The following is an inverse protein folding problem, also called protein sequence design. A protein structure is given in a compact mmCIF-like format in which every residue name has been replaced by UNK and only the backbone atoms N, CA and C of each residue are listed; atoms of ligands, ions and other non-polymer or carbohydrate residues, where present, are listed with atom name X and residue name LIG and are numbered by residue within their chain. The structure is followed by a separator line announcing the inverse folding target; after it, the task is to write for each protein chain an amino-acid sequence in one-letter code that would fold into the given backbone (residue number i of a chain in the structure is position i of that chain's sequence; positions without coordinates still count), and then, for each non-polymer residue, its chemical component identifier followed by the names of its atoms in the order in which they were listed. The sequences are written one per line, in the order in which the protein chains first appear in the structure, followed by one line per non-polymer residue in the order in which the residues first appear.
data_IF_870712592978
#
_entry.id   IF_870712592978
#
_cell.length_a   1.000
_cell.length_b   1.000
_cell.length_c   1.000
_cell.angle_alpha   90.00
_cell.angle_beta   90.00
_cell.angle_gamma   90.00
#
_symmetry.space_group_name_H-M   'P 1'
#
loop_
_entity.id
_entity.type
_entity.pdbx_description
1 polymer ?
#
# COMPACT_ATOMS: atom_id res chain seq x y z
N UNK A 1 4.23 28.21 -3.75
CA UNK A 1 4.14 26.96 -3.25
C UNK A 1 5.53 26.38 -2.69
N UNK A 2 5.28 25.72 -1.57
CA UNK A 2 6.12 24.87 -1.00
C UNK A 2 6.87 23.84 -1.62
N UNK A 3 7.97 23.93 -2.35
CA UNK A 3 8.67 22.77 -2.43
C UNK A 3 8.73 21.68 -1.81
N UNK A 4 8.04 20.42 -2.14
CA UNK A 4 8.19 18.89 -0.93
C UNK A 4 9.62 19.13 -0.91
N UNK A 5 10.09 18.82 0.17
CA UNK A 5 11.31 18.26 0.56
C UNK A 5 11.95 16.92 -0.41
N UNK A 6 12.69 17.18 -0.19
CA UNK A 6 13.51 15.88 -1.08
C UNK A 6 13.65 14.65 -0.27
N UNK A 7 13.63 15.11 0.72
CA UNK A 7 13.37 13.47 1.92
C UNK A 7 12.18 13.96 2.96
N UNK A 8 11.33 14.16 2.36
CA UNK A 8 10.09 14.19 3.17
C UNK A 8 9.95 12.74 4.64
N UNK A 9 9.76 13.25 5.49
CA UNK A 9 9.49 12.13 7.22
C UNK A 9 8.58 11.14 6.54
N UNK A 10 7.40 11.06 6.34
CA UNK A 10 7.17 10.40 5.39
C UNK A 10 7.55 8.64 4.84
N UNK A 11 8.47 9.71 3.81
CA UNK A 11 9.72 8.36 3.00
C UNK A 11 10.82 7.72 4.05
N UNK A 12 10.96 7.94 5.44
CA UNK A 12 11.95 8.05 6.20
C UNK A 12 12.15 6.36 6.38
N UNK A 13 10.71 5.25 6.88
CA UNK A 13 10.95 3.83 6.54
C UNK A 13 11.57 3.46 5.57
N UNK A 14 11.40 3.81 4.13
CA UNK A 14 12.21 3.52 2.55
C UNK A 14 13.46 3.80 2.90
N UNK A 15 13.72 4.89 3.36
CA UNK A 15 15.45 5.65 3.00
C UNK A 15 16.51 4.94 4.07
N UNK A 16 15.48 4.65 5.00
CA UNK A 16 16.29 3.91 6.21
C UNK A 16 16.99 2.79 6.13
N UNK A 17 16.15 1.59 5.01
CA UNK A 17 16.37 0.63 4.18
C UNK A 17 17.14 0.61 2.89
N UNK A 18 17.03 2.07 2.16
CA UNK A 18 17.84 2.36 0.81
C UNK A 18 17.89 3.85 0.22
N UNK A 19 18.90 4.06 0.45
CA UNK A 19 19.30 5.25 0.44
C UNK A 19 18.72 5.94 -0.93
N UNK A 20 18.84 5.02 -1.91
CA UNK A 20 17.98 5.18 -3.78
C UNK A 20 16.39 5.47 -3.72
N UNK A 21 16.18 4.93 -2.28
CA UNK A 21 14.51 5.38 -2.94
C UNK A 21 13.77 6.18 -3.25
N UNK A 22 13.13 6.60 -4.17
CA UNK A 22 11.86 7.46 -4.30
C UNK A 22 10.83 7.40 -5.10
N UNK A 23 9.82 7.60 -4.08
CA UNK A 23 8.60 7.66 -4.69
C UNK A 23 7.76 7.41 -5.85
N UNK A 24 7.00 6.74 -6.46
CA UNK A 24 6.40 6.86 -7.77
C UNK A 24 5.45 8.16 -8.30
N UNK A 25 5.09 8.79 -6.10
CA UNK A 25 3.88 10.00 -5.97
C UNK A 25 2.82 9.35 -6.67
N UNK A 26 2.58 8.13 -6.98
CA UNK A 26 1.27 7.87 -7.61
C UNK A 26 0.21 7.56 -6.25
N UNK A 27 -1.08 8.13 -6.45
CA UNK A 27 -2.05 8.23 -5.12
C UNK A 27 -2.63 6.64 -5.24
N UNK A 28 -2.81 6.39 -4.22
CA UNK A 28 -3.47 4.75 -4.59
C UNK A 28 -5.01 5.01 -4.14
N UNK A 29 -5.73 4.07 -4.13
CA UNK A 29 -7.08 4.22 -3.00
C UNK A 29 -7.05 4.15 -1.72
N UNK A 30 -5.79 3.26 -1.40
CA UNK A 30 -5.25 3.67 -0.19
C UNK A 30 -4.50 4.59 1.09
N UNK A 31 -3.71 5.30 -0.26
CA UNK A 31 -3.40 6.93 0.02
C UNK A 31 -4.41 7.49 0.37
N UNK A 32 -5.09 7.53 -0.80
CA UNK A 32 -7.01 8.76 -0.71
C UNK A 32 -7.88 8.48 0.52
N UNK A 33 -8.11 7.06 0.71
CA UNK A 33 -8.43 6.70 1.98
C UNK A 33 -7.65 7.18 2.88
N UNK A 34 -6.30 6.73 3.94
CA UNK A 34 -5.75 7.69 4.29
C UNK A 34 -6.05 9.44 4.55
N UNK A 35 -5.74 9.65 3.50
CA UNK A 35 -5.93 11.85 3.77
C UNK A 35 -7.33 12.37 4.15
N UNK A 36 -8.48 11.50 3.45
CA UNK A 36 -9.96 11.28 3.78
C UNK A 36 -9.78 11.33 5.12
N UNK A 37 -9.50 10.10 6.15
CA UNK A 37 -9.42 10.12 7.56
C UNK A 37 -8.60 10.86 8.67
N UNK A 38 -7.37 11.01 7.81
CA UNK A 38 -6.53 12.07 8.64
C UNK A 38 -7.33 13.38 9.05
N UNK A 39 -7.93 13.83 7.40
CA UNK A 39 -8.61 15.28 7.48
C UNK A 39 -10.01 15.10 8.43
N UNK A 40 -10.44 14.08 8.24
CA UNK A 40 -11.66 13.77 9.01
C UNK A 40 -11.80 14.32 10.71
N UNK A 41 -10.62 13.27 10.60
CA UNK A 41 -10.06 13.38 12.56
C UNK A 41 -9.30 14.57 13.32
N UNK A 42 -8.57 15.42 12.35
CA UNK A 42 -8.40 16.50 12.15
C UNK A 42 -9.66 17.81 12.27
N UNK A 43 -10.52 17.70 11.24
CA UNK A 43 -11.93 18.57 11.79
C UNK A 43 -12.30 18.27 12.78
N UNK A 44 -12.30 16.65 13.39
CA UNK A 44 -13.05 16.47 14.71
C UNK A 44 -12.22 17.12 15.88
N UNK A 45 -11.49 17.04 16.04
CA UNK A 45 -10.56 17.33 16.87
C UNK A 45 -10.19 18.88 16.95
N UNK A 46 -10.75 19.78 16.15
CA UNK A 46 -10.12 21.13 15.99
C UNK A 46 -11.11 21.90 15.78
N UNK A 47 -12.53 21.05 16.21
CA UNK A 47 -14.25 21.70 16.22
C UNK A 47 -14.54 22.22 14.47
N UNK A 48 -13.92 22.05 13.46
CA UNK A 48 -14.54 22.39 12.05
C UNK A 48 -15.32 21.37 11.67
N UNK A 49 -15.85 22.01 11.24
CA UNK A 49 -17.42 21.42 10.25
C UNK A 49 -16.70 20.22 9.08
N UNK A 50 -17.35 18.95 9.75
CA UNK A 50 -17.02 17.90 8.55
C UNK A 50 -17.44 18.16 7.46
N UNK A 51 -16.61 18.27 6.55
CA UNK A 51 -16.05 18.27 4.64
C UNK A 51 -15.76 16.85 4.37
N UNK A 52 -15.43 16.41 5.15
CA UNK A 52 -14.39 14.42 4.84
C UNK A 52 -14.97 13.39 4.90
N UNK A 53 -16.05 13.36 4.98
CA UNK A 53 -16.70 12.00 5.11
C UNK A 53 -16.34 10.48 5.13
N UNK A 54 -16.40 10.20 6.06
CA UNK A 54 -15.85 8.41 6.35
C UNK A 54 -16.51 7.74 6.15
N UNK A 55 -16.23 6.68 5.14
CA UNK A 55 -17.89 5.21 5.09
C UNK A 55 -17.93 4.67 6.36
N UNK A 56 -19.33 4.19 6.61
CA UNK A 56 -19.77 3.28 7.92
C UNK A 56 -18.87 2.60 8.19
N UNK A 57 -18.02 1.62 7.34
CA UNK A 57 -17.30 0.66 7.86
C UNK A 57 -16.10 1.22 8.42
N UNK A 58 -15.68 2.86 8.41
CA UNK A 58 -14.58 3.15 8.91
C UNK A 58 -14.69 4.02 9.67
N UNK A 59 -16.00 4.41 10.07
CA UNK A 59 -16.53 5.28 11.46
C UNK A 59 -16.22 5.33 12.42
N UNK A 60 -16.49 3.33 13.14
CA UNK A 60 -15.77 2.62 14.40
C UNK A 60 -14.38 2.83 15.02
N UNK A 61 -13.63 3.05 13.82
CA UNK A 61 -12.41 3.15 13.97
C UNK A 61 -11.81 4.73 14.13
N UNK A 62 -12.31 5.59 13.50
CA UNK A 62 -12.44 6.74 13.32
C UNK A 62 -13.00 7.13 14.72
N UNK A 63 -13.94 7.13 15.13
CA UNK A 63 -14.43 7.54 16.78
C UNK A 63 -13.25 6.57 17.59
N UNK A 64 -13.45 5.41 17.68
CA UNK A 64 -12.26 5.35 18.42
C UNK A 64 -10.93 6.03 18.72
N UNK A 65 -10.13 5.93 17.22
CA UNK A 65 -9.21 7.29 17.41
C UNK A 65 -9.30 8.89 17.83
N UNK A 66 -10.59 9.21 17.73
CA UNK A 66 -10.91 10.38 17.99
C UNK A 66 -10.99 10.62 19.91
N UNK A 67 -11.64 9.30 20.20
CA UNK A 67 -11.41 9.15 21.73
C UNK A 67 -10.39 9.17 22.17
N UNK A 68 -9.56 8.32 21.84
CA UNK A 68 -7.88 7.87 21.97
C UNK A 68 -7.43 9.19 22.62
N UNK A 69 -7.12 10.08 21.31
CA UNK A 69 -6.77 11.40 21.37
C UNK A 69 -7.25 12.34 22.66
N UNK A 70 -8.64 12.21 22.59
CA UNK A 70 -9.15 13.20 23.65
C UNK A 70 -8.83 12.29 24.91
N UNK A 71 -8.35 11.08 25.33
CA UNK A 71 -8.12 10.19 26.77
C UNK A 71 -6.04 10.34 26.27
N UNK A 72 -5.28 10.95 25.47
CA UNK A 72 -3.99 11.00 26.04
C UNK A 72 -3.78 11.93 25.76
N UNK A 73 -4.13 12.67 24.98
CA UNK A 73 -3.63 13.83 24.82
C UNK A 73 -3.66 15.49 25.41
N UNK A 74 -3.27 16.38 25.70
CA UNK A 74 -3.30 17.29 26.33
C UNK A 74 -4.02 18.93 25.33
N UNK A 75 -5.74 18.37 25.37
CA UNK A 75 -6.29 19.04 24.10
C UNK A 75 -6.09 21.01 24.13
N UNK A 76 -5.72 21.23 25.49
CA UNK A 76 -5.76 22.83 25.21
C UNK A 76 -4.02 23.46 24.48
N UNK A 77 -3.16 21.90 24.32
CA UNK A 77 -1.94 21.97 23.71
C UNK A 77 -2.00 21.62 22.81
N UNK A 78 -2.70 20.75 22.17
CA UNK A 78 -3.08 20.31 21.23
C UNK A 78 -2.61 21.06 19.37
N UNK A 79 -1.91 20.86 19.09
CA UNK A 79 -2.12 21.11 17.65
C UNK A 79 -1.80 20.28 16.55
N UNK A 80 -2.83 20.28 15.69
CA UNK A 80 -3.50 19.17 14.60
C UNK A 80 -2.52 19.49 13.15
N UNK A 81 -2.25 18.80 12.38
CA UNK A 81 -1.35 19.25 11.23
C UNK A 81 -0.32 20.63 11.20
N UNK A 82 0.65 20.23 12.08
CA UNK A 82 2.09 21.62 12.62
C UNK A 82 2.95 20.85 11.84
N UNK A 83 3.53 22.18 11.15
CA UNK A 83 4.63 21.76 10.34
C UNK A 83 5.95 21.73 11.57
N UNK A 84 6.69 21.01 11.12
CA UNK A 84 8.24 20.33 11.95
C UNK A 84 9.26 20.50 10.63
N UNK A 85 10.23 21.25 11.44
CA UNK A 85 11.48 21.04 10.33
C UNK A 85 12.63 20.36 11.11
N UNK A 86 13.71 20.36 10.31
CA UNK A 86 14.85 19.44 10.82
C UNK A 86 15.94 20.34 10.72
N UNK A 87 17.10 20.50 11.40
CA UNK A 87 17.77 21.23 10.66
C UNK A 87 19.17 19.92 11.24
N UNK A 88 20.54 20.64 10.38
CA UNK A 88 22.14 19.68 10.31
C UNK A 88 22.51 20.81 11.71
N UNK A 89 23.24 20.08 12.33
CA UNK A 89 24.61 20.74 13.06
C UNK A 89 24.83 22.08 12.79
N UNK A 90 25.10 22.53 11.52
CA UNK A 90 25.10 23.72 11.04
C UNK A 90 23.90 24.74 10.83
N UNK A 91 23.04 24.48 11.20
CA UNK A 91 22.03 25.41 11.13
C UNK A 91 21.26 24.93 9.59
N UNK A 92 21.48 24.36 9.11
CA UNK A 92 21.39 24.37 7.59
C UNK A 92 19.56 23.36 7.53
N UNK A 93 18.67 23.68 6.80
CA UNK A 93 17.69 23.06 6.37
C UNK A 93 17.66 21.50 6.25
N UNK A 94 17.55 20.78 6.40
CA UNK A 94 17.58 19.36 6.27
C UNK A 94 16.47 18.76 5.39
N UNK A 95 14.85 18.67 6.41
CA UNK A 95 13.72 18.52 5.99
C UNK A 95 12.89 19.24 6.51
N UNK A 96 11.43 19.11 6.25
CA UNK A 96 10.51 19.01 6.85
C UNK A 96 9.00 18.37 6.60
N UNK A 97 7.89 18.60 7.57
CA UNK A 97 6.90 17.69 7.27
C UNK A 97 6.04 18.36 8.06
N UNK A 98 4.55 17.58 8.17
CA UNK A 98 3.64 17.93 9.06
C UNK A 98 3.41 16.66 9.89
N UNK A 99 3.24 16.76 10.97
CA UNK A 99 3.10 16.09 11.78
C UNK A 99 1.40 16.09 12.47
N UNK A 100 0.61 15.09 12.38
CA UNK A 100 -1.01 14.62 12.51
C UNK A 100 -1.19 15.58 13.61
N UNK A 101 -0.45 15.09 14.77
CA UNK A 101 -0.89 15.68 16.36
C UNK A 101 0.32 16.32 16.97
N UNK A 102 0.33 17.17 18.37
CA UNK A 102 1.44 17.70 18.96
C UNK A 102 0.92 18.55 19.33
N UNK A 103 1.27 18.29 21.57
CA UNK A 103 0.59 18.89 22.66
C UNK A 103 1.89 19.07 23.42
N UNK A 104 2.68 19.31 22.71
CA UNK A 104 4.03 19.94 23.59
C UNK A 104 5.10 18.64 23.72
N UNK A 105 4.49 17.86 24.37
CA UNK A 105 5.39 16.61 25.54
C UNK A 105 5.23 15.53 24.46
N UNK A 106 4.34 15.09 23.78
CA UNK A 106 3.60 13.94 22.56
C UNK A 106 3.70 14.41 21.09
N UNK A 107 3.92 13.46 19.95
CA UNK A 107 3.61 12.96 19.11
C UNK A 107 2.82 11.95 18.91
N UNK A 108 1.66 12.44 17.73
CA UNK A 108 0.79 11.33 17.40
C UNK A 108 1.16 11.54 15.96
N UNK A 109 0.51 10.00 15.31
CA UNK A 109 0.16 9.95 13.57
C UNK A 109 -0.51 9.04 13.76
N UNK A 110 -1.65 9.00 13.04
CA UNK A 110 -2.56 8.29 12.43
C UNK A 110 -2.44 7.62 11.08
N UNK A 111 -2.64 6.02 11.40
CA UNK A 111 -2.05 5.23 10.49
C UNK A 111 -3.26 4.49 10.03
N UNK A 112 -3.45 4.03 8.53
CA UNK A 112 -4.76 3.41 8.14
C UNK A 112 -3.97 2.31 7.42
N UNK A 113 -4.66 1.03 7.51
CA UNK A 113 -4.01 0.17 6.73
C UNK A 113 -3.38 -1.01 7.82
N UNK A 114 -2.16 -1.73 7.41
CA UNK A 114 -1.34 -2.67 7.61
C UNK A 114 -0.90 -2.21 9.06
N UNK A 115 -0.12 -2.95 10.24
CA UNK A 115 0.64 -2.56 10.90
C UNK A 115 2.32 -2.50 10.33
N UNK A 116 2.65 -1.33 10.30
CA UNK A 116 4.63 -1.27 9.33
C UNK A 116 4.97 -0.96 10.68
N UNK A 117 6.52 -0.56 10.41
CA UNK A 117 7.38 -0.03 11.19
C UNK A 117 7.44 1.49 10.47
N UNK A 118 6.90 2.65 11.50
CA UNK A 118 7.01 3.86 10.95
C UNK A 118 7.95 4.88 11.84
N UNK A 119 9.25 3.96 12.88
CA UNK A 119 9.61 4.23 13.73
C UNK A 119 10.65 5.66 12.66
N UNK A 120 11.14 5.79 11.40
CA UNK A 120 12.17 6.33 11.20
C UNK A 120 10.99 7.45 10.27
N UNK A 121 9.88 7.38 10.69
CA UNK A 121 8.85 9.04 9.93
C UNK A 121 8.64 9.31 11.63
N UNK A 122 9.02 8.74 12.61
CA UNK A 122 8.29 9.55 13.92
C UNK A 122 10.01 10.15 14.35
N UNK A 123 10.73 9.23 14.03
CA UNK A 123 12.41 10.05 14.29
C UNK A 123 12.32 11.53 13.78
N UNK A 124 12.33 11.44 12.77
CA UNK A 124 12.09 13.15 11.89
C UNK A 124 11.43 13.96 12.61
N UNK A 125 10.21 13.32 12.69
CA UNK A 125 9.52 14.62 13.78
C UNK A 125 9.48 14.78 14.83
N UNK A 126 10.15 13.34 15.98
CA UNK A 126 10.78 13.74 16.89
C UNK A 126 11.86 14.74 17.38
N UNK A 127 13.07 14.12 15.97
CA UNK A 127 13.90 14.96 16.17
C UNK A 127 13.54 16.42 15.79
N UNK A 128 12.84 16.64 14.82
CA UNK A 128 12.37 18.30 14.71
C UNK A 128 12.05 19.03 16.06
N UNK A 129 11.02 18.26 16.62
CA UNK A 129 10.37 19.12 17.94
C UNK A 129 11.23 19.41 19.36
N UNK A 130 12.38 18.28 19.27
CA UNK A 130 13.18 17.89 20.39
C UNK A 130 14.36 19.28 20.19
N UNK A 131 14.88 19.73 18.77
CA UNK A 131 15.43 21.22 18.35
C UNK A 131 14.85 22.23 18.88
N UNK A 132 13.54 22.36 18.32
CA UNK A 132 12.59 23.59 19.00
C UNK A 132 12.33 23.66 20.25
N UNK A 133 12.46 22.51 21.14
CA UNK A 133 11.62 22.71 22.68
C UNK A 133 12.85 22.19 23.57
N UNK A 134 14.01 21.65 23.12
CA UNK A 134 15.65 21.51 23.63
C UNK A 134 15.05 20.26 25.05
N UNK A 135 14.34 19.64 24.28
CA UNK A 135 14.02 18.01 25.27
C UNK A 135 14.66 17.21 24.52
N UNK A 136 14.82 16.32 26.01
CA UNK A 136 15.77 15.10 25.39
C UNK A 136 14.80 13.55 25.02
N UNK A 137 13.92 13.87 25.31
CA UNK A 137 12.79 12.61 24.91
C UNK A 137 11.36 13.17 24.79
N UNK A 138 10.86 12.66 23.63
CA UNK A 138 9.22 12.67 23.35
C UNK A 138 8.69 11.40 23.40
N UNK A 139 7.51 11.55 24.05
CA UNK A 139 6.25 10.20 23.62
C UNK A 139 5.64 10.56 22.54
N UNK A 140 5.71 8.79 21.43
CA UNK A 140 5.44 9.03 19.96
C UNK A 140 3.94 7.88 20.08
N UNK A 141 3.07 7.98 19.81
CA UNK A 141 1.91 7.36 19.29
C UNK A 141 1.47 7.10 17.79
N UNK A 142 1.70 5.80 17.49
CA UNK A 142 1.18 5.44 16.23
C UNK A 142 -0.03 4.75 16.25
N UNK A 143 -1.03 5.87 15.61
CA UNK A 143 -2.33 5.58 16.02
C UNK A 143 -3.04 4.94 14.75
N UNK A 144 -3.18 3.45 15.01
CA UNK A 144 -3.53 2.50 13.89
C UNK A 144 -5.59 2.57 13.78
N UNK A 145 -6.52 3.14 12.93
CA UNK A 145 -6.96 3.61 13.27
C UNK A 145 -8.34 2.53 13.01
N UNK A 146 -7.83 1.66 11.62
CA UNK A 146 -8.72 0.42 11.59
C UNK A 146 -8.36 -0.72 12.44
N UNK A 147 -7.10 -0.88 13.35
CA UNK A 147 -7.08 -1.69 13.84
C UNK A 147 -7.75 -1.27 15.97
N UNK A 148 -8.01 -0.12 15.64
CA UNK A 148 -8.50 0.43 16.78
C UNK A 148 -7.24 0.26 18.15
N UNK A 149 -6.31 0.29 17.68
CA UNK A 149 -5.05 0.19 18.60
C UNK A 149 -3.92 1.58 18.37
N UNK A 150 -2.69 1.40 19.35
CA UNK A 150 -2.08 2.51 19.41
C UNK A 150 -0.68 1.59 19.85
N UNK A 151 0.49 1.95 19.02
CA UNK A 151 1.84 1.80 19.62
C UNK A 151 2.59 2.72 20.38
N UNK A 152 2.76 2.75 21.40
CA UNK A 152 3.00 3.51 22.22
C UNK A 152 4.78 3.24 22.34
N UNK A 153 5.45 4.55 22.28
CA UNK A 153 7.01 4.34 22.62
C UNK A 153 7.15 5.76 23.42
N UNK A 154 8.84 5.61 23.39
CA UNK A 154 9.44 7.06 23.84
C UNK A 154 10.62 6.91 22.83
N UNK A 155 10.97 7.85 22.47
CA UNK A 155 12.28 8.06 21.23
C UNK A 155 13.29 9.26 22.23
N UNK A 156 14.09 8.68 22.10
CA UNK A 156 15.33 9.93 23.11
C UNK A 156 15.90 10.66 21.53
N UNK A 157 16.39 11.91 22.50
CA UNK A 157 17.39 13.04 20.91
C UNK A 157 18.28 12.20 20.16
N UNK A 158 18.92 11.12 21.27
CA UNK A 158 20.30 10.35 20.40
C UNK A 158 19.21 9.15 19.55
N UNK A 159 18.60 8.44 19.94
CA UNK A 159 18.29 7.35 19.34
C UNK A 159 16.92 8.82 17.56
N UNK A 160 16.77 9.23 17.64
CA UNK A 160 16.06 9.99 16.73
C UNK A 160 17.16 10.54 15.43
N UNK A 161 18.43 11.23 16.09
CA UNK A 161 19.05 11.54 15.61
C UNK A 161 20.16 10.11 14.84
N UNK A 162 19.99 9.47 15.16
CA UNK A 162 20.63 7.94 15.14
C UNK A 162 19.84 7.47 13.72
N UNK A 163 18.90 7.73 13.79
CA UNK A 163 18.30 6.81 12.64
C UNK A 163 18.28 7.88 11.65
N UNK A 164 18.16 9.47 11.89
CA UNK A 164 18.36 10.27 10.72
C UNK A 164 19.49 10.11 10.32
N UNK A 165 20.82 10.51 11.03
CA UNK A 165 21.92 10.50 10.32
C UNK A 165 22.22 8.64 9.38
N UNK A 166 21.40 8.03 10.02
CA UNK A 166 21.64 6.38 9.17
C UNK A 166 21.10 7.01 7.97
N UNK A 167 19.48 7.74 7.64
CA UNK A 167 19.10 8.01 6.77
C UNK A 167 19.85 8.89 5.84
N UNK A 168 20.46 9.54 6.26
CA UNK A 168 21.79 10.68 5.39
C UNK A 168 22.47 9.97 4.87
N UNK A 169 23.18 9.03 6.09
CA UNK A 169 24.59 8.78 5.37
C UNK A 169 23.98 7.93 4.43
N UNK A 170 23.01 6.41 4.20
CA UNK A 170 22.27 6.44 3.08
C UNK A 170 21.89 6.60 1.77
N UNK A 171 21.64 8.06 2.24
CA UNK A 171 21.59 8.93 0.84
C UNK A 171 22.52 9.34 0.14
N UNK A 172 23.49 9.60 1.31
CA UNK A 172 24.63 10.28 0.86
C UNK A 172 25.68 9.18 0.06
N UNK A 173 25.94 7.90 0.42
CA UNK A 173 26.26 6.91 0.09
C UNK A 173 25.89 6.27 -1.58
N UNK A 174 24.88 6.94 -1.31
CA UNK A 174 23.60 6.04 -2.44
C UNK A 174 23.63 4.40 -2.69
N UNK A 175 23.58 4.15 -0.93
CA UNK A 175 23.27 2.74 -0.32
C UNK A 175 22.27 2.11 -1.03
N UNK A 176 22.26 1.16 -2.26
CA UNK A 176 21.26 0.64 -2.42
C UNK A 176 20.94 -0.62 -2.07
N UNK A 177 19.63 -0.88 -1.06
CA UNK A 177 19.63 -2.02 -0.84
C UNK A 177 17.94 -3.07 -0.97
N UNK A 178 17.86 -3.74 -1.59
CA UNK A 178 16.45 -4.55 -2.04
C UNK A 178 15.82 -4.61 -0.84
N UNK A 179 14.53 -3.97 -1.20
CA UNK A 179 13.25 -4.39 0.44
C UNK A 179 12.30 -4.14 0.03
N UNK A 180 10.75 -4.57 0.86
CA UNK A 180 9.51 -4.35 0.77
C UNK A 180 9.08 -2.97 -0.38
N UNK A 181 10.10 -1.57 0.23
CA UNK A 181 9.75 -0.46 -0.83
C UNK A 181 9.74 -0.28 -1.93
N UNK A 182 11.02 -1.63 -2.43
CA UNK A 182 11.05 -1.54 -4.62
C UNK A 182 10.12 -1.73 -5.05
N UNK A 183 8.34 -2.39 -4.78
CA UNK A 183 7.25 -2.25 -5.57
C UNK A 183 6.49 -0.65 -5.83
N UNK A 184 7.21 0.37 -4.92
CA UNK A 184 6.80 1.54 -4.94
C UNK A 184 7.97 2.66 -5.59
N UNK A 185 9.11 2.17 -5.75
CA UNK A 185 10.19 2.84 -5.94
C UNK A 185 9.99 3.05 -7.30
N UNK A 186 9.95 4.28 -7.95
CA UNK A 186 10.15 4.71 -9.38
C UNK A 186 11.50 4.19 -9.81
N UNK A 187 12.41 3.71 -9.57
CA UNK A 187 13.80 3.45 -10.35
C UNK A 187 14.06 1.76 -9.95
N UNK A 188 12.67 1.44 -10.12
CA UNK A 188 12.68 -0.11 -9.74
C UNK A 188 12.93 -0.89 -11.16
N UNK A 189 12.25 -0.54 -12.19
CA UNK A 189 12.58 -1.17 -13.23
C UNK A 189 14.39 -0.95 -13.79
N UNK A 190 15.45 -0.25 -13.18
CA UNK A 190 16.64 0.05 -13.57
C UNK A 190 17.56 0.18 -12.26
N UNK A 191 16.87 -0.46 -11.04
CA UNK A 191 17.89 -0.59 -9.98
C UNK A 191 18.78 -1.47 -10.37
N UNK A 192 20.00 -1.11 -10.01
CA UNK A 192 21.37 -2.15 -10.12
C UNK A 192 21.11 -2.90 -9.18
N UNK A 193 20.71 -2.82 -7.88
CA UNK A 193 21.04 -3.37 -7.24
C UNK A 193 20.04 -4.34 -7.54
N UNK A 194 18.80 -4.79 -7.77
CA UNK A 194 17.20 -5.37 -8.20
C UNK A 194 18.21 -6.11 -8.98
N UNK A 195 18.59 -5.25 -10.31
CA UNK A 195 19.45 -6.04 -11.67
C UNK A 195 20.45 -7.28 -10.66
N UNK A 196 21.18 -6.58 -10.04
CA UNK A 196 22.36 -7.85 -9.30
C UNK A 196 21.93 -9.00 -8.74
N UNK A 197 20.71 -9.15 -7.86
CA UNK A 197 20.20 -10.30 -7.48
C UNK A 197 19.48 -11.16 -8.31
N UNK A 198 18.24 -10.40 -9.55
CA UNK A 198 18.05 -10.91 -10.53
C UNK A 198 19.10 -11.93 -11.30
N UNK A 199 19.81 -11.13 -11.55
CA UNK A 199 21.31 -11.82 -12.84
C UNK A 199 21.70 -12.81 -11.64
N UNK A 200 21.96 -12.85 -10.58
CA UNK A 200 22.65 -13.91 -9.35
C UNK A 200 22.26 -15.54 -9.39
N UNK A 201 19.73 -15.16 -9.05
CA UNK A 201 19.42 -15.68 -9.51
C UNK A 201 19.28 -16.80 -10.66
N UNK A 202 19.36 -15.99 -11.67
CA UNK A 202 19.32 -16.54 -13.19
C UNK A 202 20.54 -17.63 -13.70
N UNK A 203 21.94 -16.64 -12.90
CA UNK A 203 22.95 -17.59 -13.49
C UNK A 203 23.23 -18.92 -12.56
N UNK A 204 22.10 -19.54 -11.24
CA UNK A 204 22.20 -20.30 -10.86
C UNK A 204 21.18 -21.25 -10.81
N UNK A 205 20.29 -20.45 -11.77
CA UNK A 205 19.18 -21.56 -12.24
C UNK A 205 19.00 -22.11 -14.01
N UNK A 206 19.76 -21.00 -14.13
CA UNK A 206 20.36 -21.42 -15.43
C UNK A 206 21.85 -20.79 -16.13
N UNK A 207 22.70 -21.91 -15.31
CA UNK A 207 23.92 -21.19 -15.46
C UNK A 207 24.35 -21.56 -17.16
N UNK A 208 23.45 -22.23 -18.35
CA UNK A 208 24.27 -22.11 -19.79
C UNK A 208 23.69 -20.87 -20.48
N UNK A 209 22.81 -20.06 -19.56
CA UNK A 209 22.51 -18.76 -20.23
C UNK A 209 23.38 -17.69 -20.55
N UNK A 210 23.82 -17.59 -21.93
CA UNK A 210 24.84 -16.06 -21.52
C UNK A 210 24.31 -14.99 -21.28
N UNK A 211 23.70 -14.89 -19.67
CA UNK A 211 23.15 -13.47 -19.20
C UNK A 211 24.33 -12.53 -18.78
N UNK A 212 25.49 -12.47 -19.14
CA UNK A 212 26.83 -11.08 -19.34
C UNK A 212 25.79 -9.81 -19.79
N UNK A 213 25.19 -8.99 -18.64
CA UNK A 213 24.88 -7.56 -18.37
C UNK A 213 23.19 -7.00 -19.32
N UNK A 214 22.74 -8.09 -18.39
CA UNK A 214 21.21 -7.45 -19.12
C UNK A 214 20.75 -5.84 -17.73
N UNK A 215 21.41 -5.11 -17.83
CA UNK A 215 21.30 -4.06 -17.65
C UNK A 215 20.05 -3.37 -18.78
N UNK A 216 18.82 -3.03 -17.33
CA UNK A 216 18.07 -2.19 -18.58
C UNK A 216 17.72 -1.16 -19.26
N UNK A 217 18.87 -0.42 -18.77
CA UNK A 217 19.17 0.67 -19.68
C UNK A 217 20.25 0.39 -20.74
N UNK A 218 20.24 -1.08 -21.36
CA UNK A 218 21.07 -1.43 -22.52
C UNK A 218 19.84 -2.32 -23.32
N UNK A 219 18.46 -2.54 -23.01
CA UNK A 219 17.83 -2.88 -23.66
C UNK A 219 17.51 -1.65 -24.95
N UNK A 220 18.21 -2.01 -26.01
CA UNK A 220 18.03 -0.82 -26.53
C UNK A 220 17.36 -2.00 -28.22
N UNK A 221 17.84 -3.07 -28.34
CA UNK A 221 17.12 -3.48 -29.77
C UNK A 221 16.14 -4.23 -28.97
N UNK A 222 15.29 -4.60 -30.23
CA UNK A 222 14.01 -5.93 -29.97
C UNK A 222 14.35 -7.08 -29.60
N UNK A 223 15.36 -7.43 -30.19
CA UNK A 223 16.05 -8.75 -29.73
C UNK A 223 16.29 -8.63 -28.53
N UNK A 224 16.70 -7.75 -27.74
CA UNK A 224 17.54 -7.66 -26.15
C UNK A 224 16.40 -7.46 -25.47
N UNK A 225 15.12 -6.93 -25.80
CA UNK A 225 14.05 -6.78 -25.00
C UNK A 225 13.24 -8.07 -24.81
N UNK A 226 13.32 -9.36 -26.44
CA UNK A 226 12.24 -10.18 -26.52
C UNK A 226 13.19 -11.18 -25.56
N UNK A 227 14.39 -11.09 -25.26
CA UNK A 227 15.73 -11.94 -24.46
C UNK A 227 15.41 -11.97 -23.33
N UNK A 228 15.04 -10.38 -22.91
CA UNK A 228 15.14 -10.23 -20.88
C UNK A 228 13.57 -10.41 -20.91
N UNK A 229 12.68 -10.34 -21.58
CA UNK A 229 11.36 -10.89 -21.37
C UNK A 229 11.20 -12.10 -21.16
N UNK A 230 11.83 -13.27 -22.11
CA UNK A 230 11.97 -14.52 -21.85
C UNK A 230 12.07 -14.95 -20.34
N UNK A 231 13.39 -14.14 -20.14
CA UNK A 231 14.13 -14.34 -19.05
C UNK A 231 12.90 -13.58 -17.55
N UNK A 232 12.57 -13.39 -17.65
CA UNK A 232 11.48 -12.52 -16.91
C UNK A 232 10.62 -13.89 -17.07
N UNK A 233 9.87 -14.18 -17.72
CA UNK A 233 9.03 -15.35 -17.68
C UNK A 233 9.58 -16.69 -16.96
N UNK A 234 10.70 -16.83 -17.07
CA UNK A 234 11.55 -18.10 -15.98
C UNK A 234 11.30 -17.76 -15.04
N UNK A 235 11.57 -16.32 -14.69
CA UNK A 235 11.52 -16.28 -12.92
C UNK A 235 10.56 -16.42 -12.71
N UNK A 236 9.69 -15.61 -13.25
CA UNK A 236 8.28 -15.88 -12.72
C UNK A 236 7.89 -17.03 -12.06
N UNK A 237 7.89 -17.87 -13.61
CA UNK A 237 7.68 -19.33 -13.14
C UNK A 237 8.50 -20.32 -11.94
N UNK A 238 9.74 -20.28 -11.55
CA UNK A 238 10.27 -20.04 -11.18
C UNK A 238 9.96 -19.66 -9.13
N UNK A 239 9.69 -18.35 -9.48
CA UNK A 239 9.11 -17.93 -8.12
C UNK A 239 7.69 -17.77 -7.88
N UNK A 240 6.92 -18.43 -8.81
CA UNK A 240 5.36 -19.02 -8.67
C UNK A 240 5.77 -20.77 -8.06
N UNK A 241 6.45 -21.18 -8.86
CA UNK A 241 7.04 -22.91 -7.77
C UNK A 241 7.25 -22.62 -6.36
N UNK A 242 8.18 -21.89 -6.26
CA UNK A 242 8.79 -21.39 -4.89
C UNK A 242 7.41 -21.08 -3.83
N UNK A 243 6.84 -19.86 -4.24
CA UNK A 243 5.59 -19.45 -3.71
C UNK A 243 4.27 -21.11 -3.24
N UNK A 244 4.58 -21.68 -4.16
CA UNK A 244 3.01 -22.53 -4.26
C UNK A 244 3.89 -23.73 -3.04
N UNK A 245 5.99 -23.80 -3.22
CA UNK A 245 5.97 -24.75 -2.35
C UNK A 245 6.07 -24.84 -0.96
N UNK A 246 6.17 -23.43 -0.69
CA UNK A 246 6.36 -22.52 0.71
C UNK A 246 4.55 -22.42 1.06
N UNK A 247 3.88 -22.16 0.03
CA UNK A 247 2.61 -21.97 0.64
C UNK A 247 1.71 -23.36 1.19
N UNK A 248 2.18 -24.35 0.36
CA UNK A 248 1.76 -26.08 0.75
C UNK A 248 2.38 -26.63 2.06
N UNK A 249 3.90 -26.01 2.17
CA UNK A 249 4.76 -26.55 3.51
C UNK A 249 3.87 -26.12 4.60
N UNK A 250 3.24 -24.76 4.82
CA UNK A 250 2.48 -23.99 5.44
C UNK A 250 1.26 -24.23 5.90
N UNK A 251 0.29 -24.04 4.73
CA UNK A 251 -0.84 -24.12 4.86
C UNK A 251 -1.29 -25.54 5.22
N UNK A 252 -0.89 -26.82 4.40
CA UNK A 252 -1.27 -28.13 4.24
C UNK A 252 -0.63 -28.51 5.18
N UNK A 253 1.02 -28.63 5.70
CA UNK A 253 1.62 -29.79 6.39
C UNK A 253 1.74 -28.92 7.34
N UNK A 254 1.82 -27.33 8.14
CA UNK A 254 1.42 -26.89 9.44
C UNK A 254 3.01 -26.53 9.65
N UNK A 255 3.86 -26.83 8.66
CA UNK A 255 5.33 -26.06 9.24
C UNK A 255 5.51 -24.83 9.13
N UNK A 256 6.91 -25.02 10.48
CA UNK A 256 6.58 -23.49 10.90
C UNK A 256 7.95 -22.54 10.09
N UNK A 257 7.52 -22.18 8.44
CA UNK A 257 8.70 -21.94 7.92
C UNK A 257 9.23 -20.28 8.32
N UNK A 258 10.25 -19.96 9.09
CA UNK A 258 11.15 -18.76 9.36
C UNK A 258 10.44 -17.16 8.51
N UNK A 259 10.33 -16.15 9.15
CA UNK A 259 9.88 -15.28 7.92
C UNK A 259 8.49 -15.54 7.90
N UNK A 260 7.73 -16.44 7.64
CA UNK A 260 6.48 -16.41 6.99
C UNK A 260 5.21 -16.42 8.32
N UNK A 261 4.43 -15.90 7.94
CA UNK A 261 3.19 -15.91 8.89
C UNK A 261 1.56 -16.42 8.13
N UNK A 262 1.05 -17.00 8.70
CA UNK A 262 -0.74 -17.66 8.09
C UNK A 262 -1.19 -16.37 8.67
N UNK A 263 -1.99 -15.50 7.42
CA UNK A 263 -2.81 -14.36 7.59
C UNK A 263 -4.36 -14.97 7.31
N UNK A 264 -5.13 -14.52 7.95
CA UNK A 264 -6.91 -15.02 7.38
C UNK A 264 -7.13 -13.71 6.94
N UNK A 265 -7.90 -14.07 5.59
CA UNK A 265 -9.06 -12.92 5.75
C UNK A 265 -9.82 -13.23 4.91
N UNK A 266 -10.72 -12.67 5.90
CA UNK A 266 -12.24 -12.88 5.48
C UNK A 266 -12.94 -12.90 4.25
N UNK A 267 -13.59 -14.10 3.37
CA UNK A 267 -13.94 -13.97 2.17
C UNK A 267 -15.19 -12.63 2.40
N UNK A 268 -15.23 -12.42 1.09
CA UNK A 268 -16.36 -11.19 0.57
C UNK A 268 -17.41 -11.79 1.08
N UNK A 269 -19.01 -11.22 1.62
CA UNK A 269 -20.11 -11.82 1.38
C UNK A 269 -20.83 -11.92 0.10
N UNK A 270 -21.16 -13.03 0.33
CA UNK A 270 -22.18 -13.29 -1.48
C UNK A 270 -23.63 -13.54 -0.87
N UNK A 271 -24.80 -12.55 -1.83
CA UNK A 271 -26.39 -13.39 -1.35
C UNK A 271 -26.40 -14.45 -2.36
N UNK A 272 -27.27 -15.66 -1.27
CA UNK A 272 -27.49 -16.22 -1.72
C UNK A 272 -28.89 -16.23 -2.69
N UNK A 273 -29.83 -15.82 -1.63
CA UNK A 273 -31.17 -15.53 -2.24
C UNK A 273 -31.20 -14.23 -2.62
N UNK A 274 -31.28 -14.13 -3.78
CA UNK A 274 -31.43 -12.80 -4.75
C UNK A 274 -32.78 -12.26 -4.43
N UNK A 275 -34.15 -13.06 -4.77
CA UNK A 275 -35.55 -13.02 -4.03
C UNK A 275 -35.58 -12.43 -2.70
N UNK A 276 -35.20 -13.51 -1.74
CA UNK A 276 -35.30 -12.83 -0.67
C UNK A 276 -34.82 -11.80 -0.01
N UNK A 277 -33.20 -11.28 -0.71
CA UNK A 277 -32.63 -10.53 -0.95
C UNK A 277 -33.78 -8.73 -1.01
N UNK A 278 -34.16 -8.86 -2.30
CA UNK A 278 -35.05 -7.87 -2.75
C UNK A 278 -36.38 -7.37 -2.08
N UNK A 279 -36.94 -8.77 -1.15
CA UNK A 279 -37.79 -8.82 -0.14
C UNK A 279 -37.91 -7.50 1.02
N UNK A 280 -36.27 -7.52 1.70
CA UNK A 280 -36.30 -6.87 2.52
C UNK A 280 -35.63 -6.06 2.51
N UNK A 281 -35.03 -5.32 1.12
CA UNK A 281 -34.57 -3.94 0.78
C UNK A 281 -34.96 -2.80 1.22
N UNK A 282 -36.59 -3.08 0.77
CA UNK A 282 -37.63 -2.13 0.64
C UNK A 282 -37.12 -1.18 -0.20
N UNK A 283 -36.26 -1.51 -1.39
CA UNK A 283 -35.96 -0.83 -2.53
C UNK A 283 -37.28 -1.20 -4.22
N UNK A 284 -37.54 -0.34 -4.99
CA UNK A 284 -38.06 -0.69 -6.27
C UNK A 284 -37.29 -1.66 -7.12
N UNK A 285 -38.33 -2.18 -7.77
CA UNK A 285 -37.61 -3.08 -8.37
C UNK A 285 -36.34 -2.55 -9.70
N UNK A 286 -36.66 -1.58 -9.98
CA UNK A 286 -35.56 -0.40 -10.74
C UNK A 286 -33.87 -0.25 -10.37
N UNK A 287 -34.15 0.30 -8.65
CA UNK A 287 -33.01 0.33 -7.53
C UNK A 287 -32.38 -0.99 -7.38
N UNK A 288 -32.95 -1.76 -7.46
CA UNK A 288 -32.48 -3.03 -6.71
C UNK A 288 -31.62 -3.65 -7.52
N UNK A 289 -32.27 -3.66 -9.01
CA UNK A 289 -31.76 -4.11 -10.50
C UNK A 289 -30.44 -3.59 -10.70
N UNK A 290 -30.60 -2.05 -10.69
CA UNK A 290 -29.29 -1.44 -10.51
C UNK A 290 -27.75 -1.54 -10.05
N UNK A 291 -28.15 -2.33 -8.66
CA UNK A 291 -26.94 -2.81 -7.76
C UNK A 291 -26.77 -4.13 -8.02
N UNK A 292 -27.48 -5.23 -8.90
CA UNK A 292 -27.48 -6.35 -9.31
C UNK A 292 -26.05 -6.57 -10.57
N UNK A 293 -25.40 -7.35 -10.69
CA UNK A 293 -24.28 -7.80 -12.32
C UNK A 293 -24.76 -8.97 -12.48
N UNK A 294 -25.26 -9.22 -13.68
CA UNK A 294 -25.46 -10.24 -14.75
C UNK A 294 -24.11 -10.64 -15.23
N UNK A 295 -23.96 -12.01 -15.27
CA UNK A 295 -23.28 -12.55 -15.73
C UNK A 295 -23.80 -13.37 -17.03
N UNK A 296 -22.93 -12.97 -18.26
CA UNK A 296 -23.74 -13.85 -19.33
C UNK A 296 -23.29 -15.27 -19.72
N UNK A 297 -22.14 -16.01 -19.00
CA UNK A 297 -22.20 -17.43 -18.58
C UNK A 297 -23.25 -17.83 -17.81
N UNK A 298 -23.34 -17.68 -16.73
CA UNK A 298 -24.25 -17.51 -16.03
C UNK A 298 -26.09 -17.81 -16.38
N UNK A 299 -25.81 -16.42 -16.97
CA UNK A 299 -27.34 -16.36 -17.82
C UNK A 299 -27.58 -17.68 -19.48
N UNK A 300 -26.26 -18.06 -20.18
CA UNK A 300 -26.16 -18.87 -20.61
C UNK A 300 -26.68 -20.41 -20.44
N UNK A 301 -26.25 -20.02 -19.25
CA UNK A 301 -26.18 -21.77 -18.50
C UNK A 301 -27.81 -22.18 -18.25
N UNK A 302 -28.73 -20.69 -17.87
CA UNK A 302 -29.75 -21.01 -16.98
C UNK A 302 -30.59 -21.07 -18.20
N UNK A 303 -30.20 -20.57 -19.59
CA UNK A 303 -30.80 -20.31 -21.01
C UNK A 303 -30.80 -21.83 -21.34
N UNK A 304 -29.40 -22.46 -21.37
CA UNK A 304 -29.03 -23.93 -21.83
C UNK A 304 -30.41 -24.85 -21.27
N UNK A 305 -30.24 -25.38 -19.82
CA UNK A 305 -30.89 -25.54 -18.76
C UNK A 305 -32.70 -25.52 -18.98
N UNK A 306 -33.18 -24.13 -19.25
CA UNK A 306 -34.22 -23.96 -19.40
C UNK A 306 -35.07 -24.32 -21.03
N UNK A 307 -34.18 -24.56 -21.81
CA UNK A 307 -34.55 -24.90 -23.05
C UNK A 307 -34.51 -26.25 -23.70
N UNK A 308 -33.37 -26.28 -23.13
CA UNK A 308 -32.49 -28.42 -23.50
C UNK A 308 -31.79 -27.81 -24.46
N UNK A 309 -31.02 -26.71 -24.54
CA UNK A 309 -30.25 -26.64 -26.01
C UNK A 309 -28.60 -27.09 -25.75
N UNK A 310 -28.17 -27.19 -26.44
CA UNK A 310 -26.74 -27.18 -26.76
C UNK A 310 -25.90 -26.60 -25.90
N UNK A 311 -24.28 -26.02 -25.86
CA UNK A 311 -24.36 -24.73 -25.11
C UNK A 311 -23.64 -23.87 -26.44
N UNK A 312 -23.16 -24.52 -27.15
CA UNK A 312 -23.42 -23.05 -28.47
C UNK A 312 -24.62 -22.88 -28.95
N UNK A 313 -25.82 -23.59 -28.75
CA UNK A 313 -27.23 -22.46 -29.27
C UNK A 313 -27.70 -21.97 -28.10
N UNK A 314 -27.05 -22.27 -26.78
CA UNK A 314 -27.62 -21.51 -25.63
C UNK A 314 -26.53 -19.76 -25.98
N UNK A 315 -25.67 -20.01 -25.97
CA UNK A 315 -24.60 -18.93 -26.42
C UNK A 315 -24.79 -17.88 -27.50
N UNK A 316 -25.39 -18.97 -28.65
CA UNK A 316 -25.70 -17.85 -29.42
C UNK A 316 -27.19 -17.44 -29.61
N UNK A 317 -28.07 -17.53 -28.86
CA UNK A 317 -29.19 -17.44 -28.67
C UNK A 317 -29.56 -16.15 -27.85
N UNK A 318 -28.42 -16.70 -26.41
CA UNK A 318 -28.29 -15.14 -25.44
C UNK A 318 -27.94 -14.03 -26.19
N UNK A 319 -26.58 -14.23 -26.79
CA UNK A 319 -25.98 -12.85 -27.63
C UNK A 319 -27.06 -12.65 -28.45
N UNK A 320 -27.27 -13.14 -29.18
CA UNK A 320 -28.84 -12.29 -29.80
C UNK A 320 -29.42 -11.66 -29.24
N UNK A 321 -29.91 -12.27 -27.89
CA UNK A 321 -31.16 -11.23 -27.08
C UNK A 321 -30.56 -10.23 -26.37
N UNK A 322 -29.48 -10.46 -25.96
CA UNK A 322 -28.30 -9.28 -25.15
C UNK A 322 -28.34 -8.28 -26.57
N UNK A 323 -27.88 -8.54 -27.66
CA UNK A 323 -27.30 -7.48 -28.69
C UNK A 323 -26.91 -6.10 -28.29
N UNK A 324 -28.28 -5.67 -28.38
CA UNK A 324 -28.54 -3.92 -27.91
C UNK A 324 -28.12 -3.89 -26.40
N UNK A 325 -27.74 -4.73 -25.50
CA UNK A 325 -27.73 -4.65 -23.93
C UNK A 325 -26.64 -4.54 -23.45
N UNK A 326 -25.29 -5.56 -24.49
CA UNK A 326 -23.88 -5.54 -24.01
C UNK A 326 -23.20 -4.52 -24.64
N UNK A 327 -22.51 -3.74 -23.66
CA UNK A 327 -21.33 -2.99 -23.69
C UNK A 327 -20.29 -3.27 -23.90
N UNK A 328 -19.37 -4.03 -25.22
CA UNK A 328 -18.28 -4.27 -24.86
C UNK A 328 -17.21 -3.79 -24.18
N UNK A 329 -16.44 -4.56 -23.35
CA UNK A 329 -15.35 -3.70 -22.35
C UNK A 329 -14.16 -3.18 -23.59
N UNK A 330 -13.41 -2.53 -23.53
CA UNK A 330 -12.22 -2.25 -24.54
C UNK A 330 -11.91 -3.26 -24.44
N UNK A 331 -11.10 -3.60 -25.66
CA UNK A 331 -9.83 -4.71 -25.88
C UNK A 331 -8.65 -4.36 -24.89
N UNK A 332 -8.23 -5.12 -23.89
CA UNK A 332 -7.26 -5.22 -23.82
C UNK A 332 -5.89 -5.71 -24.08
N UNK A 333 -4.66 -4.98 -24.21
CA UNK A 333 -3.73 -5.98 -25.06
C UNK A 333 -2.83 -6.36 -24.13
N UNK A 334 -2.46 -7.48 -24.33
CA UNK A 334 -1.06 -7.78 -23.02
C UNK A 334 -0.25 -8.56 -24.70
N UNK A 335 0.68 -8.74 -23.77
CA UNK A 335 1.81 -9.74 -24.39
C UNK A 335 2.20 -10.95 -23.91
N UNK A 336 2.31 -12.13 -24.80
CA UNK A 336 2.69 -13.06 -24.27
C UNK A 336 3.87 -13.91 -24.99
N UNK A 337 4.29 -15.25 -24.45
CA UNK A 337 5.25 -16.17 -24.95
C UNK A 337 4.84 -16.70 -26.36
N UNK A 338 5.48 -16.60 -27.54
CA UNK A 338 5.14 -17.27 -28.46
C UNK A 338 5.04 -19.04 -28.87
#
# INVERSE_FOLDING_TARGET
MQHHPTRPPSSGPAHVKCGGYASTGEDSPATLKGTRIHEHLEQLLTGQPVTSPVSPDELPGVEWAHKYVLDNFNMEALRCEDMVHVYDEDGEPMTFGTNDLYDGEQLGDFKTGQVREYRAQMAYYAAGRMQQTGTEEIKVHEIYTEKRWANVYILTYSEAWEIVDQITYNKKNNILKPNDYCSWCKHNSHCPALTKIAMNALEKISPETELQNYDFTQLKTPEDKGKAYQLCKVLEDWISGVKKVVSESVLKNGEDVPGIKITTRSGGSEVQDIPAAFARMELSQEEFLKACSVSIPKLTKAYQKKFDLTGKEASREVANRLECLIKNKPETRYIRRK
#
